data_IF_749395907530
#
_entry.id   IF_749395907530
#
_cell.length_a   1.000
_cell.length_b   1.000
_cell.length_c   1.000
_cell.angle_alpha   90.00
_cell.angle_beta   90.00
_cell.angle_gamma   90.00
#
_symmetry.space_group_name_H-M   'P 1'
#
loop_
_entity.id
_entity.type
_entity.pdbx_description
1 polymer ?
#
# COMPACT_ATOMS: atom_id res chain seq x y z
N UNK A 1 -71.70 12.24 -25.80
CA UNK A 1 -71.69 12.57 -26.12
C UNK A 1 -69.80 11.51 -26.39
N UNK A 2 -70.04 10.47 -26.00
CA UNK A 2 -68.86 9.21 -26.35
C UNK A 2 -68.20 9.18 -27.78
N UNK A 3 -67.21 9.51 -27.85
CA UNK A 3 -66.60 8.60 -28.54
C UNK A 3 -64.89 9.08 -29.14
N UNK A 4 -64.21 7.83 -29.22
CA UNK A 4 -62.90 7.80 -30.02
C UNK A 4 -61.67 8.27 -29.74
N UNK A 5 -60.90 7.51 -28.73
CA UNK A 5 -59.45 7.48 -28.77
C UNK A 5 -59.13 5.78 -28.95
N UNK A 6 -59.10 4.93 -29.86
CA UNK A 6 -58.45 3.82 -29.97
C UNK A 6 -57.83 3.62 -31.22
N UNK A 7 -56.48 3.70 -31.37
CA UNK A 7 -55.37 3.36 -32.28
C UNK A 7 -53.90 3.84 -31.39
N UNK A 8 -52.83 3.40 -31.17
CA UNK A 8 -52.44 1.95 -31.79
C UNK A 8 -51.27 2.14 -30.57
N UNK A 9 -51.06 1.11 -29.67
CA UNK A 9 -49.99 1.00 -29.25
C UNK A 9 -48.81 -0.22 -30.07
N UNK A 10 -47.77 0.09 -30.86
CA UNK A 10 -47.09 -0.22 -31.05
C UNK A 10 -46.38 -0.80 -29.76
N UNK A 11 -45.97 -1.88 -29.75
CA UNK A 11 -45.09 -2.81 -29.30
C UNK A 11 -42.92 -2.73 -30.00
N UNK A 12 -42.62 -1.61 -29.33
CA UNK A 12 -41.04 -1.43 -29.99
C UNK A 12 -40.35 -3.01 -29.50
N UNK A 13 -40.79 -4.16 -30.27
CA UNK A 13 -39.62 -5.10 -30.31
C UNK A 13 -38.20 -4.22 -30.32
N UNK A 14 -37.68 -4.45 -29.24
CA UNK A 14 -36.38 -4.04 -29.24
C UNK A 14 -35.73 -5.52 -29.43
N UNK A 15 -35.46 -5.84 -31.20
CA UNK A 15 -34.29 -6.92 -30.64
C UNK A 15 -33.89 -7.23 -29.81
N UNK A 16 -34.16 -8.67 -29.34
CA UNK A 16 -32.99 -9.82 -28.86
C UNK A 16 -31.64 -9.71 -29.62
N UNK A 17 -30.93 -8.71 -30.02
CA UNK A 17 -29.95 -9.08 -30.61
C UNK A 17 -28.63 -9.53 -29.59
N UNK A 18 -28.59 -10.80 -28.79
CA UNK A 18 -27.41 -11.05 -27.88
C UNK A 18 -26.08 -10.80 -28.86
N UNK A 19 -25.66 -10.71 -28.21
CA UNK A 19 -23.82 -10.14 -28.60
C UNK A 19 -23.82 -9.77 -26.67
N UNK A 20 -23.24 -11.13 -26.52
CA UNK A 20 -22.68 -11.53 -25.03
C UNK A 20 -21.51 -11.29 -25.21
N UNK A 21 -21.09 -9.57 -24.70
CA UNK A 21 -20.20 -9.13 -24.36
C UNK A 21 -19.22 -10.27 -23.36
N UNK A 22 -19.05 -11.18 -23.38
CA UNK A 22 -18.06 -11.90 -21.76
C UNK A 22 -16.39 -11.82 -22.20
N UNK A 23 -16.37 -11.61 -21.03
CA UNK A 23 -14.91 -11.87 -20.66
C UNK A 23 -14.47 -13.15 -21.28
N UNK A 24 -13.10 -13.50 -22.46
CA UNK A 24 -12.81 -14.66 -22.41
C UNK A 24 -11.95 -15.33 -21.18
N UNK A 25 -12.07 -16.36 -20.58
CA UNK A 25 -11.83 -17.51 -19.46
C UNK A 25 -10.63 -17.10 -19.75
N UNK A 26 -9.89 -17.24 -21.06
CA UNK A 26 -7.96 -16.98 -20.75
C UNK A 26 -7.87 -15.28 -20.55
N UNK A 27 -8.56 -14.77 -20.87
CA UNK A 27 -8.15 -13.09 -19.91
C UNK A 27 -7.84 -12.99 -19.00
N UNK A 28 -9.14 -14.03 -17.88
CA UNK A 28 -9.08 -13.69 -16.25
C UNK A 28 -7.83 -14.59 -16.32
N UNK A 29 -7.69 -15.64 -16.98
CA UNK A 29 -6.63 -16.57 -16.55
C UNK A 29 -4.97 -15.97 -16.26
N UNK A 30 -4.80 -15.18 -17.74
CA UNK A 30 -3.70 -14.37 -18.19
C UNK A 30 -3.22 -13.35 -16.86
N UNK A 31 -4.98 -12.60 -16.39
CA UNK A 31 -4.57 -11.36 -15.24
C UNK A 31 -4.60 -12.25 -13.76
N UNK A 32 -4.80 -13.35 -13.51
CA UNK A 32 -4.71 -13.99 -12.58
C UNK A 32 -3.36 -14.47 -12.34
N UNK A 33 -2.96 -15.13 -13.18
CA UNK A 33 -1.46 -15.84 -13.11
C UNK A 33 -0.25 -14.70 -13.30
N UNK A 34 -0.29 -13.23 -14.05
CA UNK A 34 0.06 -11.92 -14.07
C UNK A 34 0.57 -11.60 -12.28
N UNK A 35 -1.09 -11.81 -11.66
CA UNK A 35 -0.67 -10.85 -10.58
C UNK A 35 -0.09 -11.96 -9.31
N UNK A 36 -0.67 -13.01 -9.96
CA UNK A 36 0.07 -14.41 -9.08
C UNK A 36 1.58 -14.60 -9.02
N UNK A 37 2.72 -14.27 -10.43
CA UNK A 37 3.95 -13.81 -10.77
C UNK A 37 4.04 -12.55 -9.87
N UNK A 38 3.79 -11.81 -9.59
CA UNK A 38 4.29 -10.51 -9.01
C UNK A 38 4.13 -10.32 -7.61
N UNK A 39 3.01 -11.49 -7.23
CA UNK A 39 2.62 -11.63 -5.39
C UNK A 39 3.85 -12.41 -5.22
N UNK A 40 4.15 -13.49 -5.98
CA UNK A 40 5.41 -13.73 -5.58
C UNK A 40 6.77 -13.76 -5.85
N UNK A 41 6.74 -12.49 -6.69
CA UNK A 41 8.20 -11.83 -6.59
C UNK A 41 8.06 -10.86 -5.21
N UNK A 42 6.84 -9.91 -4.76
CA UNK A 42 7.35 -9.63 -3.44
C UNK A 42 7.12 -10.57 -2.22
N UNK A 43 7.12 -11.74 -2.23
CA UNK A 43 7.53 -12.74 -1.22
C UNK A 43 8.95 -13.07 -1.35
N UNK A 44 9.39 -12.90 -2.48
CA UNK A 44 10.48 -13.31 -2.58
C UNK A 44 12.20 -12.13 -2.10
N UNK A 45 11.23 -10.80 -2.43
CA UNK A 45 11.89 -9.97 -1.67
C UNK A 45 11.67 -9.47 -0.28
N UNK A 46 10.79 -10.23 0.34
CA UNK A 46 10.63 -10.16 1.67
C UNK A 46 11.60 -11.53 2.42
N UNK A 47 12.44 -12.10 1.56
CA UNK A 47 13.12 -13.29 2.28
C UNK A 47 14.39 -12.86 2.85
N UNK A 48 15.00 -11.54 2.32
CA UNK A 48 15.81 -11.17 3.18
C UNK A 48 16.15 -10.45 4.67
N UNK A 49 14.64 -11.09 4.95
CA UNK A 49 14.41 -10.97 6.53
C UNK A 49 13.91 -9.46 6.97
N UNK A 50 14.07 -8.48 5.92
CA UNK A 50 13.32 -7.49 6.71
C UNK A 50 12.29 -6.54 5.74
N UNK A 51 11.32 -5.95 6.22
CA UNK A 51 10.72 -4.57 5.61
C UNK A 51 11.28 -3.44 5.16
N UNK A 52 11.65 -3.64 3.82
CA UNK A 52 12.58 -1.87 3.61
C UNK A 52 11.55 -1.03 2.79
N UNK A 53 12.10 -0.11 2.53
CA UNK A 53 11.68 1.34 1.53
C UNK A 53 11.56 0.30 0.20
N UNK A 54 12.73 0.33 -0.43
CA UNK A 54 13.00 -0.83 -1.69
C UNK A 54 11.23 -1.84 -1.81
N UNK A 55 11.26 -2.39 -0.74
CA UNK A 55 10.19 -3.72 -0.90
C UNK A 55 8.71 -2.88 -0.87
N UNK A 56 8.36 -1.28 -0.55
CA UNK A 56 7.74 -0.95 -0.61
C UNK A 56 7.08 -0.01 -1.66
N UNK A 57 8.37 0.30 -2.58
CA UNK A 57 8.42 0.49 -3.48
C UNK A 57 7.99 -0.36 -4.59
N UNK A 58 8.38 -1.94 -4.55
CA UNK A 58 7.99 -2.63 -5.36
C UNK A 58 6.40 -2.78 -5.20
N UNK A 59 6.29 -3.28 -4.22
CA UNK A 59 4.35 -3.32 -3.93
C UNK A 59 3.62 -2.03 -4.10
N UNK A 60 4.30 -1.21 -4.05
CA UNK A 60 3.34 0.18 -4.72
C UNK A 60 3.22 -0.54 -6.47
N UNK A 61 4.51 -0.75 -6.85
CA UNK A 61 4.61 -1.10 -8.38
C UNK A 61 3.62 -2.03 -8.85
N UNK A 62 3.46 -3.42 -7.92
CA UNK A 62 2.29 -4.25 -8.39
C UNK A 62 1.28 -3.42 -8.40
N UNK A 63 1.11 -2.29 -7.01
CA UNK A 63 -0.25 -2.10 -6.90
C UNK A 63 -0.92 -1.20 -8.28
N UNK A 64 0.24 -0.19 -9.06
CA UNK A 64 -0.31 0.45 -9.74
C UNK A 64 -0.42 -0.77 -11.20
N UNK A 65 0.38 -1.71 -11.79
CA UNK A 65 0.13 -3.04 -12.63
C UNK A 65 -1.00 -3.54 -12.57
N UNK A 66 -1.47 -4.22 -11.35
CA UNK A 66 -2.70 -4.26 -11.28
C UNK A 66 -4.24 -3.82 -11.40
N UNK A 67 -4.04 -2.43 -11.40
CA UNK A 67 -4.85 -1.31 -11.71
C UNK A 67 -4.89 -1.04 -13.00
N UNK A 68 -3.94 -1.17 -14.00
CA UNK A 68 -3.47 -1.07 -14.55
C UNK A 68 -3.98 -1.89 -15.70
N UNK A 69 -4.12 -3.21 -15.40
CA UNK A 69 -4.42 -4.58 -16.27
C UNK A 69 -5.44 -4.84 -16.17
N UNK A 70 -6.31 -4.27 -14.86
CA UNK A 70 -7.69 -4.00 -14.59
C UNK A 70 -8.26 -3.23 -15.55
N UNK A 71 -8.18 -2.29 -15.86
CA UNK A 71 -8.87 -1.12 -16.79
C UNK A 71 -8.14 -1.94 -18.14
N UNK A 72 -7.26 -1.81 -19.00
CA UNK A 72 -7.03 -2.94 -19.85
C UNK A 72 -8.53 -3.74 -20.27
N UNK A 73 -8.54 -4.72 -19.15
CA UNK A 73 -9.74 -5.48 -18.99
C UNK A 73 -11.06 -5.32 -19.14
N UNK A 74 -11.12 -4.41 -18.06
CA UNK A 74 -12.87 -3.37 -18.39
C UNK A 74 -12.89 -2.98 -20.30
N UNK A 75 -11.70 -2.58 -20.41
CA UNK A 75 -12.17 -1.63 -21.95
C UNK A 75 -12.49 -2.65 -22.66
N UNK A 76 -12.12 -3.66 -22.79
CA UNK A 76 -11.88 -4.82 -23.86
C UNK A 76 -13.06 -5.53 -23.61
N UNK A 77 -13.41 -5.63 -22.44
CA UNK A 77 -14.93 -6.59 -22.09
C UNK A 77 -15.88 -5.96 -22.32
N UNK A 78 -15.75 -4.53 -22.46
CA UNK A 78 -16.94 -3.45 -22.61
C UNK A 78 -18.53 -4.25 -21.46
N UNK A 79 -17.98 -4.59 -20.22
CA UNK A 79 -18.87 -5.07 -19.02
C UNK A 79 -20.11 -4.22 -19.14
N UNK A 80 -21.05 -5.35 -19.19
CA UNK A 80 -22.03 -4.15 -18.89
C UNK A 80 -22.51 -3.94 -17.78
N UNK A 81 -23.06 -2.66 -17.75
CA UNK A 81 -23.83 -2.37 -16.11
C UNK A 81 -24.81 -2.73 -15.64
N UNK A 82 -24.69 -4.00 -15.08
CA UNK A 82 -25.59 -4.67 -14.25
C UNK A 82 -26.90 -4.33 -13.67
N UNK A 83 -28.36 -4.02 -13.77
CA UNK A 83 -29.26 -3.56 -13.25
C UNK A 83 -29.89 -4.09 -11.72
N UNK A 84 -29.31 -5.21 -11.73
CA UNK A 84 -29.49 -5.93 -10.10
C UNK A 84 -28.77 -6.45 -9.58
N UNK A 85 -27.39 -6.07 -9.09
CA UNK A 85 -26.91 -6.36 -8.07
C UNK A 85 -25.35 -5.36 -8.00
N UNK A 86 -24.83 -5.35 -6.84
CA UNK A 86 -23.67 -4.50 -6.50
C UNK A 86 -22.79 -4.69 -7.94
N UNK A 87 -22.56 -3.70 -8.31
CA UNK A 87 -22.37 -3.59 -9.92
C UNK A 87 -20.85 -3.81 -9.91
N UNK A 88 -20.24 -4.00 -11.29
CA UNK A 88 -18.74 -4.43 -11.43
C UNK A 88 -17.84 -2.84 -10.97
N UNK A 89 -18.79 -2.01 -11.43
CA UNK A 89 -18.31 -0.54 -11.57
C UNK A 89 -18.49 -0.29 -10.13
N UNK A 90 -19.55 -0.28 -9.22
CA UNK A 90 -19.79 0.34 -7.89
C UNK A 90 -18.23 -0.76 -6.75
N UNK A 91 -18.14 -1.37 -7.26
CA UNK A 91 -17.06 -2.48 -6.91
C UNK A 91 -15.58 -1.74 -7.33
N UNK A 92 -15.64 -1.49 -8.50
CA UNK A 92 -14.16 -0.82 -8.66
C UNK A 92 -14.28 0.38 -8.10
N UNK A 93 -15.18 1.43 -8.35
CA UNK A 93 -15.37 2.55 -7.64
C UNK A 93 -14.93 2.59 -6.07
N UNK A 94 -15.38 1.67 -5.37
CA UNK A 94 -15.38 1.44 -3.77
C UNK A 94 -13.82 1.10 -3.38
N UNK A 95 -13.12 0.26 -4.84
CA UNK A 95 -11.77 -0.37 -4.12
C UNK A 95 -10.80 0.82 -4.82
N UNK A 96 -11.24 1.49 -5.53
CA UNK A 96 -10.32 2.74 -6.21
C UNK A 96 -10.27 4.15 -5.42
N UNK A 97 -11.39 4.22 -4.41
CA UNK A 97 -11.66 4.89 -3.31
C UNK A 97 -10.56 5.16 -2.29
N UNK A 98 -10.91 3.94 -1.95
CA UNK A 98 -10.05 3.26 -0.79
C UNK A 98 -8.11 3.45 -1.00
N UNK A 99 -7.85 2.89 -2.64
CA UNK A 99 -6.38 2.79 -2.77
C UNK A 99 -6.19 4.58 -2.74
N UNK A 100 -7.35 5.83 -3.06
CA UNK A 100 -6.93 7.04 -2.66
C UNK A 100 -6.83 7.55 -1.85
N UNK A 101 -7.84 7.21 -0.63
CA UNK A 101 -6.84 7.04 0.40
C UNK A 101 -6.20 6.71 1.37
N UNK A 102 -5.97 5.64 0.88
CA UNK A 102 -4.28 5.07 1.32
C UNK A 102 -3.41 5.76 0.72
N UNK A 103 -3.16 5.99 -0.59
CA UNK A 103 -2.10 7.14 -0.97
C UNK A 103 -1.92 8.42 0.17
N UNK A 104 -2.94 8.70 0.45
CA UNK A 104 -2.79 9.67 1.19
C UNK A 104 -2.59 9.62 2.69
N UNK A 105 -2.86 8.70 3.55
CA UNK A 105 -2.48 8.09 4.54
C UNK A 105 -0.76 7.38 4.37
N UNK A 106 -0.09 7.11 3.18
CA UNK A 106 0.99 7.15 2.79
C UNK A 106 1.94 8.34 3.05
N UNK A 107 1.06 9.16 2.19
CA UNK A 107 1.64 10.63 2.37
C UNK A 107 1.66 11.08 3.23
N UNK A 108 0.87 11.42 4.12
CA UNK A 108 1.19 11.34 5.67
C UNK A 108 2.23 10.72 6.51
N UNK A 109 2.48 9.42 6.34
CA UNK A 109 3.44 8.58 6.96
C UNK A 109 4.62 8.73 6.43
N UNK A 110 4.57 9.26 5.17
CA UNK A 110 6.29 9.98 4.61
C UNK A 110 6.86 10.68 4.75
N UNK A 111 5.81 12.09 5.18
CA UNK A 111 5.53 13.32 5.87
C UNK A 111 6.20 13.22 7.31
N UNK A 112 5.87 11.81 8.16
CA UNK A 112 6.39 11.73 9.50
C UNK A 112 7.69 10.88 9.07
N UNK A 113 8.42 10.03 8.32
CA UNK A 113 9.28 9.78 8.03
C UNK A 113 10.42 10.82 7.62
N UNK A 114 10.01 11.68 6.69
CA UNK A 114 10.86 12.63 6.47
C UNK A 114 11.28 14.03 7.87
N UNK A 115 9.87 14.04 9.11
CA UNK A 115 10.42 14.65 9.80
C UNK A 115 11.21 14.11 11.01
N UNK A 116 11.16 12.85 11.14
CA UNK A 116 12.03 12.03 12.12
C UNK A 116 13.43 12.04 11.23
N UNK A 117 13.60 12.03 10.22
CA UNK A 117 15.12 11.97 9.12
C UNK A 117 15.71 13.66 9.43
N UNK A 118 14.86 14.75 9.55
CA UNK A 118 15.23 16.10 9.85
C UNK A 118 15.68 16.42 10.98
N UNK A 119 14.97 15.38 11.87
CA UNK A 119 15.81 15.79 13.44
C UNK A 119 16.82 15.13 13.40
N UNK A 120 17.18 13.74 13.00
CA UNK A 120 18.79 13.31 12.39
C UNK A 120 19.95 14.00 12.09
N UNK A 121 19.32 14.55 10.80
CA UNK A 121 20.18 15.92 10.24
C UNK A 121 20.30 16.78 11.06
N UNK A 122 19.37 17.14 11.85
CA UNK A 122 20.05 18.13 13.14
C UNK A 122 20.97 17.68 14.24
N UNK A 123 20.47 16.91 14.49
CA UNK A 123 21.53 16.02 15.57
C UNK A 123 23.26 15.93 14.96
N UNK A 124 22.60 15.44 13.27
CA UNK A 124 24.35 15.23 13.13
C UNK A 124 24.93 16.71 13.13
N UNK A 125 24.54 18.14 12.65
CA UNK A 125 25.02 19.42 12.59
C UNK A 125 25.60 19.76 14.10
N UNK A 126 24.35 19.26 15.05
CA UNK A 126 25.06 19.31 16.49
C UNK A 126 26.05 19.01 16.91
N UNK A 127 26.52 17.67 16.56
CA UNK A 127 27.32 16.46 16.74
C UNK A 127 29.08 16.99 16.20
N UNK A 128 28.70 17.55 14.86
CA UNK A 128 29.86 17.83 13.73
C UNK A 128 30.61 19.72 14.42
N UNK A 129 29.39 20.09 15.40
CA UNK A 129 29.67 21.60 15.81
C UNK A 129 31.19 21.65 17.19
N UNK A 130 32.32 21.74 16.27
CA UNK A 130 33.57 21.83 17.63
C UNK A 130 33.54 22.33 18.40
N UNK A 131 32.69 23.10 19.06
CA UNK A 131 32.63 23.84 19.98
C UNK A 131 31.40 22.98 21.31
N UNK A 132 30.88 21.82 20.93
CA UNK A 132 29.84 21.11 21.58
C UNK A 132 30.64 20.17 22.19
N UNK A 133 30.54 20.20 23.91
CA UNK A 133 31.71 19.77 24.61
C UNK A 133 30.89 18.38 25.13
N UNK A 134 31.39 17.41 25.27
CA UNK A 134 30.62 15.81 25.92
C UNK A 134 29.18 15.50 26.12
N UNK A 135 29.26 17.05 27.05
CA UNK A 135 27.65 16.97 27.90
C UNK A 135 27.07 17.25 26.88
N UNK A 136 27.20 18.06 25.89
CA UNK A 136 25.95 18.36 24.71
C UNK A 136 25.58 17.71 23.74
N UNK A 137 27.08 17.21 23.10
CA UNK A 137 26.68 15.23 22.68
C UNK A 137 25.70 14.77 22.98
N UNK A 138 26.34 14.47 24.61
CA UNK A 138 24.80 13.41 25.70
C UNK A 138 23.20 13.61 25.24
N UNK A 139 23.22 15.02 25.26
CA UNK A 139 21.83 15.37 25.74
C UNK A 139 21.29 15.01 23.99
N UNK A 140 21.76 15.55 23.47
CA UNK A 140 21.22 15.53 21.99
C UNK A 140 20.87 14.06 21.17
N UNK A 141 22.16 13.22 21.49
CA UNK A 141 22.20 11.56 21.35
C UNK A 141 20.91 11.26 21.87
N UNK A 142 20.83 11.98 23.57
CA UNK A 142 20.05 11.11 24.02
C UNK A 142 18.31 11.44 24.09
N UNK A 143 17.76 12.67 23.14
CA UNK A 143 17.12 13.62 22.76
C UNK A 143 16.57 13.01 21.43
N UNK A 144 17.42 12.56 20.65
CA UNK A 144 17.49 11.73 19.03
C UNK A 144 16.86 10.46 19.74
N UNK A 145 17.23 9.84 20.54
CA UNK A 145 16.46 8.24 20.76
C UNK A 145 14.98 8.60 21.26
N UNK A 146 14.94 9.58 21.92
CA UNK A 146 13.43 9.57 22.63
C UNK A 146 12.82 9.92 21.80
N UNK A 147 13.07 10.88 20.96
CA UNK A 147 12.21 11.70 19.52
C UNK A 147 11.81 9.99 18.84
N UNK A 148 12.89 9.46 18.56
CA UNK A 148 12.67 7.96 17.54
C UNK A 148 11.58 7.31 18.24
N UNK A 149 11.35 7.26 19.77
CA UNK A 149 10.58 6.28 20.07
C UNK A 149 9.08 7.16 20.41
N UNK A 150 8.94 8.28 20.33
CA UNK A 150 7.57 8.74 20.33
C UNK A 150 7.19 9.18 18.33
N UNK A 151 8.03 8.59 17.71
CA UNK A 151 8.13 9.04 16.28
C UNK A 151 6.85 7.72 16.16
N UNK A 152 7.06 6.20 16.09
CA UNK A 152 6.51 5.11 16.13
C UNK A 152 5.59 4.72 17.58
N UNK A 153 5.61 5.94 18.56
CA UNK A 153 5.11 5.20 20.01
C UNK A 153 3.56 6.14 20.25
N UNK A 154 2.18 5.30 19.94
CA UNK A 154 1.07 5.66 20.43
C UNK A 154 0.37 6.96 19.75
N UNK A 155 0.87 7.68 19.18
CA UNK A 155 -0.23 9.09 18.74
C UNK A 155 -1.06 7.79 17.98
N UNK A 156 -2.48 8.24 18.38
CA UNK A 156 -3.57 7.61 17.93
C UNK A 156 -3.16 8.48 16.53
N UNK A 157 -3.43 7.47 15.50
CA UNK A 157 -3.26 8.35 14.00
C UNK A 157 -4.68 9.01 13.84
N UNK A 158 -4.15 10.35 13.37
CA UNK A 158 -5.43 11.66 13.38
C UNK A 158 -5.96 11.40 12.33
N UNK A 159 -7.59 11.03 12.51
CA UNK A 159 -8.66 11.13 11.97
C UNK A 159 -8.49 11.06 10.25
N UNK A 160 -7.76 10.21 9.62
CA UNK A 160 -8.56 8.95 8.60
C UNK A 160 -9.10 8.20 8.84
N UNK A 161 -9.74 8.12 8.08
CA UNK A 161 -11.24 6.57 8.28
C UNK A 161 -10.44 5.55 8.03
N UNK A 162 -9.46 5.75 9.24
CA UNK A 162 -8.64 3.90 9.49
C UNK A 162 -9.49 3.42 9.87
N UNK A 163 -11.11 3.46 10.61
CA UNK A 163 -11.92 2.59 10.84
C UNK A 163 -12.82 1.42 9.88
N UNK A 164 -12.59 1.98 8.56
CA UNK A 164 -12.60 1.10 7.40
C UNK A 164 -11.13 0.35 6.89
N UNK A 165 -10.17 0.98 6.45
CA UNK A 165 -8.63 0.54 6.29
C UNK A 165 -8.39 -0.52 7.29
N UNK A 166 -8.36 -0.12 8.92
CA UNK A 166 -7.42 -0.33 9.89
C UNK A 166 -8.41 -1.56 10.87
N UNK A 167 -9.48 -1.81 10.70
CA UNK A 167 -10.23 -2.43 11.50
C UNK A 167 -11.49 -2.73 11.45
N UNK A 168 -11.15 -3.86 10.04
CA UNK A 168 -12.45 -4.77 9.86
C UNK A 168 -11.55 -6.10 9.75
N UNK A 169 -11.88 -7.19 10.12
CA UNK A 169 -11.50 -8.64 9.73
C UNK A 169 -11.78 -8.66 8.62
N UNK A 170 -10.99 -8.21 7.70
CA UNK A 170 -11.68 -8.24 6.08
C UNK A 170 -11.47 -9.42 5.42
N UNK A 171 -12.95 -9.77 5.48
CA UNK A 171 -13.15 -11.54 5.06
C UNK A 171 -13.56 -11.47 3.29
N UNK A 172 -12.02 -11.89 3.00
CA UNK A 172 -12.12 -12.18 1.55
C UNK A 172 -13.64 -13.23 0.95
N UNK A 173 -14.93 -12.92 1.01
CA UNK A 173 -15.84 -13.68 0.37
C UNK A 173 -16.26 -13.46 -0.68
N UNK A 174 -16.31 -14.07 -1.69
CA UNK A 174 -16.96 -13.65 -2.86
C UNK A 174 -18.02 -14.44 -2.97
N UNK A 175 -19.05 -12.93 -3.32
CA UNK A 175 -20.58 -13.29 -3.28
C UNK A 175 -20.58 -13.66 -4.73
N UNK A 176 -21.75 -14.41 -4.67
CA UNK A 176 -22.75 -15.14 -5.86
C UNK A 176 -22.70 -13.83 -6.98
N UNK A 177 -22.09 -14.49 -8.19
CA UNK A 177 -22.34 -13.34 -9.26
C UNK A 177 -20.93 -12.62 -9.79
N UNK A 178 -20.36 -12.65 -8.26
CA UNK A 178 -19.27 -11.21 -8.32
C UNK A 178 -18.14 -11.68 -9.38
N UNK A 179 -17.64 -10.32 -10.40
CA UNK A 179 -17.30 -10.76 -11.08
C UNK A 179 -15.38 -11.46 -11.08
N UNK A 180 -15.30 -12.07 -11.17
CA UNK A 180 -13.38 -12.76 -10.69
C UNK A 180 -12.70 -12.08 -10.68
N UNK A 181 -12.18 -11.40 -11.73
CA UNK A 181 -11.67 -10.53 -12.51
C UNK A 181 -11.16 -9.51 -11.05
N UNK A 182 -12.48 -8.83 -11.02
CA UNK A 182 -12.77 -7.62 -10.15
C UNK A 182 -12.47 -7.83 -8.87
N UNK A 183 -13.14 -9.28 -8.58
CA UNK A 183 -12.77 -10.00 -7.59
C UNK A 183 -10.67 -9.98 -6.94
N UNK A 184 -10.66 -10.90 -7.66
CA UNK A 184 -9.15 -10.89 -7.75
C UNK A 184 -7.90 -9.52 -7.73
N UNK A 185 -8.75 -8.58 -8.62
CA UNK A 185 -7.97 -7.33 -8.22
C UNK A 185 -7.80 -6.62 -6.92
N UNK A 186 -9.36 -6.34 -6.33
CA UNK A 186 -9.67 -6.28 -5.67
C UNK A 186 -9.11 -6.71 -4.38
N UNK A 187 -8.69 -8.21 -4.34
CA UNK A 187 -8.49 -8.73 -3.21
C UNK A 187 -6.89 -8.87 -3.15
N UNK A 188 -5.76 -8.33 -4.13
CA UNK A 188 -4.78 -8.07 -4.04
C UNK A 188 -4.36 -6.71 -3.97
N UNK A 189 -5.32 -6.04 -4.20
CA UNK A 189 -5.09 -4.51 -4.22
C UNK A 189 -5.11 -4.28 -2.73
N UNK A 190 -6.08 -4.63 -2.21
CA UNK A 190 -6.27 -4.57 -0.49
C UNK A 190 -5.31 -5.36 0.09
N UNK A 191 -5.04 -6.86 0.44
CA UNK A 191 -4.26 -7.34 0.98
C UNK A 191 -2.90 -6.39 0.54
N UNK A 192 -2.27 -5.91 -0.23
CA UNK A 192 -0.60 -5.42 -0.60
C UNK A 192 -1.15 -3.84 0.36
N UNK A 193 -1.87 -3.04 0.12
CA UNK A 193 -2.29 -1.93 0.73
C UNK A 193 -2.16 -1.99 2.60
N UNK A 194 -2.92 -3.66 2.84
CA UNK A 194 -3.18 -3.69 4.16
C UNK A 194 -1.67 -3.99 4.42
N UNK A 195 -0.96 -4.55 3.63
CA UNK A 195 0.75 -5.01 4.19
C UNK A 195 1.75 -3.32 4.45
N UNK A 196 1.65 -2.82 3.47
CA UNK A 196 2.05 -1.38 3.57
C UNK A 196 1.92 -1.05 4.25
N UNK A 197 0.57 -0.67 4.67
CA UNK A 197 -0.50 0.21 5.93
C UNK A 197 0.57 -0.37 7.54
N UNK A 198 0.41 -1.95 7.25
CA UNK A 198 1.04 -2.89 8.94
C UNK A 198 3.09 -2.29 8.67
N UNK A 199 3.20 -2.09 7.59
CA UNK A 199 4.89 -1.65 7.55
C UNK A 199 5.11 -0.23 7.74
N UNK A 200 4.66 0.69 7.87
CA UNK A 200 4.99 1.94 7.60
C UNK A 200 4.11 2.38 8.66
N UNK A 201 2.92 2.26 8.66
CA UNK A 201 1.70 3.39 9.43
C UNK A 201 2.04 3.01 10.66
N UNK A 202 1.23 1.39 11.23
CA UNK A 202 0.66 0.32 12.33
C UNK A 202 0.27 -0.53 11.88
N UNK A 203 0.74 -1.49 12.93
CA UNK A 203 0.24 -3.37 12.63
C UNK A 203 -1.02 -3.54 12.58
N UNK A 204 -1.33 -4.29 11.91
CA UNK A 204 -2.35 -4.96 10.62
C UNK A 204 -2.44 -5.86 11.43
N UNK A 205 -3.67 -6.56 11.79
CA UNK A 205 -3.97 -8.13 11.63
C UNK A 205 -4.62 -8.53 9.79
N UNK A 206 -3.83 -8.85 9.25
CA UNK A 206 -4.63 -9.44 8.43
C UNK A 206 -5.17 -11.17 8.21
N UNK A 207 -6.68 -11.42 7.97
CA UNK A 207 -6.77 -12.67 8.19
C UNK A 207 -7.67 -12.89 6.89
N UNK A 208 -7.55 -13.77 6.24
CA UNK A 208 -7.82 -14.84 4.98
C UNK A 208 -8.16 -15.96 5.18
N UNK A 209 -9.85 -15.83 5.44
CA UNK A 209 -10.81 -17.29 5.33
C UNK A 209 -10.62 -18.14 4.36
N UNK A 210 -11.24 -18.89 4.23
CA UNK A 210 -10.88 -20.29 3.90
C UNK A 210 -12.00 -20.20 2.87
N UNK A 211 -13.16 -19.76 2.25
CA UNK A 211 -13.81 -20.02 1.93
C UNK A 211 -13.73 -19.31 0.29
N UNK A 212 -13.03 -19.80 -1.09
CA UNK A 212 -12.73 -19.46 -2.24
C UNK A 212 -13.50 -20.37 -2.61
N UNK A 213 -14.40 -20.29 -3.38
CA UNK A 213 -15.16 -21.35 -4.36
C UNK A 213 -14.75 -21.59 -5.16
N UNK A 214 -15.00 -22.85 -5.91
CA UNK A 214 -14.05 -23.87 -6.38
C UNK A 214 -14.02 -23.89 -7.81
N UNK A 215 -14.56 -22.12 -8.87
CA UNK A 215 -14.78 -22.30 -10.04
C UNK A 215 -13.45 -21.36 -11.04
N UNK A 216 -12.36 -21.30 -10.62
CA UNK A 216 -11.34 -20.80 -11.72
C UNK A 216 -9.86 -21.26 -10.68
N UNK A 217 -9.26 -21.89 -11.30
CA UNK A 217 -8.00 -22.65 -11.12
C UNK A 217 -6.88 -21.43 -10.90
N UNK A 218 -6.57 -20.72 -11.53
CA UNK A 218 -6.04 -19.75 -11.62
C UNK A 218 -6.28 -18.28 -10.51
N UNK A 219 -7.62 -18.34 -9.94
CA UNK A 219 -7.81 -17.58 -8.92
C UNK A 219 -7.38 -18.32 -7.61
N UNK A 220 -7.92 -19.52 -7.64
CA UNK A 220 -6.95 -20.44 -6.69
C UNK A 220 -5.94 -20.33 -5.88
N UNK A 221 -4.99 -20.11 -7.44
CA UNK A 221 -3.27 -20.07 -7.07
C UNK A 221 -3.12 -18.61 -6.84
N UNK A 222 -3.71 -17.64 -7.35
CA UNK A 222 -3.44 -16.37 -6.62
C UNK A 222 -3.57 -15.95 -5.13
N UNK A 223 -5.23 -16.78 -4.95
CA UNK A 223 -5.20 -16.43 -3.12
C UNK A 223 -4.30 -17.55 -2.53
N UNK A 224 -4.04 -17.84 -3.30
CA UNK A 224 -2.90 -18.78 -2.29
C UNK A 224 -1.51 -18.28 -2.37
N UNK A 225 -1.18 -17.72 -3.27
CA UNK A 225 0.32 -16.84 -3.41
C UNK A 225 0.01 -15.78 -2.27
N UNK A 226 -1.16 -14.89 -2.34
CA UNK A 226 -1.72 -13.62 -1.45
C UNK A 226 -1.64 -14.13 -0.33
N UNK A 227 -1.94 -15.48 0.26
CA UNK A 227 -1.82 -16.00 1.63
C UNK A 227 -0.58 -16.18 2.09
N UNK A 228 0.01 -16.72 1.02
CA UNK A 228 1.85 -17.19 1.40
C UNK A 228 2.46 -15.28 1.67
N UNK A 229 1.80 -14.73 1.00
CA UNK A 229 2.98 -13.48 0.59
C UNK A 229 2.38 -13.07 2.74
N UNK A 230 0.99 -12.94 2.70
CA UNK A 230 0.44 -12.69 4.26
C UNK A 230 1.18 -13.76 5.59
N UNK A 231 1.37 -14.47 5.57
CA UNK A 231 2.46 -14.97 5.98
C UNK A 231 3.81 -15.10 6.36
N UNK A 232 4.23 -14.81 5.31
CA UNK A 232 5.83 -14.59 4.47
C UNK A 232 5.73 -13.52 5.90
N UNK A 233 5.03 -12.17 5.64
CA UNK A 233 4.78 -11.21 6.11
C UNK A 233 4.78 -10.90 7.67
N UNK A 234 4.00 -11.80 8.41
CA UNK A 234 3.68 -12.38 9.86
C UNK A 234 4.51 -12.45 10.30
N UNK A 235 5.80 -13.71 9.77
CA UNK A 235 6.98 -14.11 10.29
C UNK A 235 7.79 -12.71 10.75
N UNK A 236 7.71 -11.73 9.95
CA UNK A 236 8.61 -10.40 10.31
C UNK A 236 7.88 -9.63 11.25
N UNK A 237 6.90 -10.06 11.52
CA UNK A 237 6.05 -9.12 12.68
C UNK A 237 6.85 -9.38 14.02
N UNK A 238 7.63 -8.92 15.35
CA UNK A 238 8.05 -9.08 16.19
C UNK A 238 6.72 -10.33 17.33
N UNK A 239 7.55 -11.04 18.28
CA UNK A 239 7.15 -12.02 18.80
C UNK A 239 6.68 -11.42 19.72
N UNK A 240 5.50 -11.79 20.94
CA UNK A 240 5.33 -11.22 21.81
C UNK A 240 6.10 -11.61 22.83
N UNK A 241 6.21 -10.03 23.66
CA UNK A 241 7.39 -9.77 24.71
C UNK A 241 8.76 -9.19 23.81
N UNK A 242 8.89 -8.59 22.97
CA UNK A 242 9.05 -8.01 21.70
C UNK A 242 8.59 -6.50 21.51
N UNK A 243 9.58 -5.49 21.09
CA UNK A 243 9.24 -4.63 20.73
C UNK A 243 7.93 -4.64 19.26
N UNK A 244 6.42 -3.96 19.94
CA UNK A 244 5.35 -4.70 18.40
C UNK A 244 5.41 -3.56 17.31
N UNK A 245 6.85 -3.02 17.68
CA UNK A 245 6.63 -2.24 16.09
C UNK A 245 7.80 -3.22 14.78
N UNK A 246 6.93 -3.46 13.65
CA UNK A 246 7.81 -3.70 12.24
C UNK A 246 8.13 -2.09 11.98
N UNK A 247 9.53 -1.95 12.59
CA UNK A 247 9.97 -1.14 11.77
C UNK A 247 10.86 -1.16 10.25
N UNK A 248 10.72 -0.22 9.44
CA UNK A 248 11.43 -0.35 8.18
C UNK A 248 13.21 -0.55 8.55
N UNK A 249 13.55 -1.54 7.30
CA UNK A 249 15.36 -1.58 7.67
C UNK A 249 16.46 -0.76 7.94
N UNK A 250 15.65 0.95 6.88
CA UNK A 250 16.38 2.01 6.72
C UNK A 250 16.26 2.63 8.22
N UNK A 251 15.44 2.42 8.84
CA UNK A 251 15.26 2.79 10.80
C UNK A 251 16.15 2.52 11.08
N UNK A 252 16.12 1.13 11.56
CA UNK A 252 16.69 -0.14 12.37
C UNK A 252 18.04 0.14 12.31
N UNK A 253 18.26 0.55 10.81
CA UNK A 253 19.76 1.01 10.71
C UNK A 253 20.53 2.37 11.28
N UNK A 254 19.48 3.14 11.31
CA UNK A 254 20.14 4.95 11.71
C UNK A 254 19.46 4.23 13.62
N UNK A 255 18.76 3.60 14.07
CA UNK A 255 18.85 3.18 15.18
C UNK A 255 20.11 2.56 16.00
N UNK A 256 20.51 1.78 15.52
CA UNK A 256 21.59 1.12 15.44
C UNK A 256 22.59 2.19 15.84
N UNK A 257 23.06 3.02 14.78
CA UNK A 257 23.65 3.90 14.75
C UNK A 257 24.20 4.88 15.81
N UNK A 258 22.73 5.50 16.20
CA UNK A 258 22.21 6.21 17.20
C UNK A 258 22.60 5.63 18.57
N UNK A 259 22.24 4.41 19.12
CA UNK A 259 22.48 3.72 19.90
C UNK A 259 24.24 3.48 20.60
N UNK A 260 25.19 2.97 19.29
CA UNK A 260 26.31 3.15 19.31
C UNK A 260 27.45 3.88 19.62
N UNK A 261 26.58 5.42 19.63
CA UNK A 261 26.79 6.92 19.42
C UNK A 261 26.63 7.37 20.92
N UNK A 262 25.42 6.39 21.14
CA UNK A 262 24.87 6.72 23.22
C UNK A 262 26.05 6.12 23.59
N UNK A 263 26.42 4.73 22.93
CA UNK A 263 27.71 4.05 24.71
C UNK A 263 28.78 4.71 24.35
N UNK A 264 29.13 5.39 23.03
CA UNK A 264 30.43 6.54 23.09
C UNK A 264 30.42 7.66 23.89
N UNK A 265 28.99 7.75 24.63
CA UNK A 265 29.43 9.38 25.24
C UNK A 265 29.00 8.72 26.32
N UNK A 266 28.37 7.42 26.87
CA UNK A 266 28.39 7.37 27.80
C UNK A 266 29.39 7.02 28.92
N UNK A 267 30.09 6.00 28.07
CA UNK A 267 31.68 5.71 28.20
C UNK A 267 32.37 6.61 29.10
N UNK A 268 32.20 7.73 28.94
CA UNK A 268 33.32 8.70 29.03
C UNK A 268 34.69 8.64 27.76
N UNK A 269 34.45 8.02 27.22
CA UNK A 269 35.94 7.49 25.95
C UNK A 269 35.45 8.38 24.92
N UNK A 270 35.72 9.51 25.18
CA UNK A 270 36.38 10.52 23.94
C UNK A 270 37.88 10.43 24.14
N UNK A 271 38.54 8.82 24.29
CA UNK A 271 39.72 9.21 23.94
C UNK A 271 40.37 8.83 22.65
N UNK A 272 39.16 8.40 22.09
CA UNK A 272 38.98 8.04 20.64
C UNK A 272 38.33 9.02 19.29
N UNK A 273 38.25 10.43 19.55
CA UNK A 273 37.58 11.18 18.81
C UNK A 273 36.96 11.05 17.37
N UNK A 274 38.00 10.42 16.71
CA UNK A 274 38.05 9.81 15.37
C UNK A 274 36.89 8.84 15.51
N UNK A 275 36.56 8.21 16.55
CA UNK A 275 35.55 6.52 16.18
C UNK A 275 34.64 7.57 16.59
N UNK A 276 34.47 8.35 16.98
CA UNK A 276 32.91 9.12 16.99
C UNK A 276 32.43 10.03 15.87
N UNK A 277 33.18 10.48 15.49
CA UNK A 277 33.65 11.34 13.99
C UNK A 277 33.27 10.67 12.60
N UNK A 278 33.57 9.44 13.07
CA UNK A 278 32.80 8.11 12.09
C UNK A 278 31.48 7.60 12.17
N UNK A 279 31.45 7.44 13.15
CA UNK A 279 29.85 7.23 13.57
C UNK A 279 28.84 8.21 13.46
N UNK A 280 29.30 9.82 13.58
CA UNK A 280 28.31 10.75 13.22
C UNK A 280 28.75 10.85 11.71
N UNK A 281 29.56 10.19 10.81
CA UNK A 281 29.46 10.38 9.42
C UNK A 281 28.79 9.68 8.68
N UNK A 282 28.58 8.50 9.35
CA UNK A 282 28.37 6.97 9.41
C UNK A 282 26.46 7.59 9.68
N UNK A 283 25.94 8.00 10.80
CA UNK A 283 24.36 8.71 10.68
C UNK A 283 24.17 9.37 9.57
N UNK A 284 25.55 10.31 8.92
CA UNK A 284 25.12 11.40 8.31
C UNK A 284 24.61 10.54 6.71
N UNK A 285 25.52 9.68 6.24
CA UNK A 285 25.42 9.01 5.18
C UNK A 285 24.12 8.07 5.14
N UNK A 286 23.76 7.48 6.40
CA UNK A 286 22.30 6.37 6.36
C UNK A 286 21.12 7.73 6.66
N UNK A 287 21.21 8.63 6.83
CA UNK A 287 20.14 9.73 6.83
C UNK A 287 19.83 10.70 5.19
N UNK A 288 21.52 10.64 4.77
CA UNK A 288 20.76 10.98 2.93
C UNK A 288 20.45 9.59 2.26
N UNK A 289 20.85 8.32 2.44
CA UNK A 289 20.16 7.06 1.79
C UNK A 289 18.84 7.30 2.13
N UNK A 290 18.13 7.45 3.24
CA UNK A 290 17.28 7.52 3.66
C UNK A 290 16.16 8.95 3.11
N UNK A 291 16.62 10.10 2.91
CA UNK A 291 16.18 10.78 1.96
C UNK A 291 15.58 10.11 0.67
N UNK A 292 16.77 10.03 0.18
CA UNK A 292 16.66 9.21 -1.33
C UNK A 292 15.53 8.31 -1.27
N UNK A 293 15.49 7.18 -0.76
CA UNK A 293 14.30 6.50 -0.31
C UNK A 293 13.06 7.05 -0.15
N UNK A 294 13.11 8.26 0.42
CA UNK A 294 11.55 8.82 0.91
C UNK A 294 11.20 9.37 -0.50
N UNK A 295 12.56 10.21 -1.06
CA UNK A 295 12.00 11.00 -2.56
C UNK A 295 11.28 10.16 -2.99
N UNK A 296 12.19 8.50 -3.51
CA UNK A 296 11.63 7.72 -4.39
C UNK A 296 10.34 6.68 -4.60
N UNK A 297 9.90 6.69 -3.06
CA UNK A 297 9.09 5.95 -2.53
C UNK A 297 7.54 7.31 -2.49
N UNK A 298 7.61 8.28 -2.33
CA UNK A 298 6.65 9.41 -2.38
C UNK A 298 6.48 9.94 -4.27
N UNK A 299 7.42 9.60 -4.72
CA UNK A 299 6.91 10.06 -6.16
C UNK A 299 6.53 8.33 -6.81
N UNK A 300 6.71 7.25 -5.91
CA UNK A 300 5.70 5.97 -6.73
C UNK A 300 4.75 6.07 -6.01
N UNK A 301 4.35 6.72 -4.76
CA UNK A 301 3.01 6.85 -4.29
C UNK A 301 2.23 7.98 -4.98
N UNK A 302 2.79 9.03 -5.40
CA UNK A 302 1.92 10.12 -6.63
C UNK A 302 1.62 9.53 -7.85
N UNK A 303 2.75 8.78 -8.20
CA UNK A 303 2.27 8.04 -9.54
C UNK A 303 1.11 7.15 -9.45
N UNK A 304 1.00 6.58 -7.95
CA UNK A 304 -0.08 5.21 -7.98
C UNK A 304 -1.60 6.28 -7.73
N UNK A 305 -1.41 7.46 -6.98
CA UNK A 305 -2.55 8.33 -6.93
C UNK A 305 -2.90 8.98 -8.31
N UNK A 306 -1.96 9.34 -9.18
CA UNK A 306 -2.21 9.74 -9.97
C UNK A 306 -2.66 8.54 -11.41
N UNK A 307 -2.62 7.57 -11.58
CA UNK A 307 -2.97 6.63 -12.35
C UNK A 307 -4.22 6.30 -11.90
N UNK A 308 -4.49 6.03 -10.58
CA UNK A 308 -6.07 5.68 -10.29
C UNK A 308 -7.08 6.50 -10.64
N UNK A 309 -6.64 8.46 -10.50
CA UNK A 309 -7.55 9.10 -10.74
C UNK A 309 -7.73 9.29 -12.22
N UNK A 310 -6.67 8.76 -13.17
CA UNK A 310 -7.15 9.07 -14.50
C UNK A 310 -7.89 7.58 -14.79
N UNK A 311 -7.65 6.40 -14.49
CA UNK A 311 -8.15 5.30 -14.38
C UNK A 311 -9.80 5.24 -14.28
N UNK A 312 -10.10 5.84 -12.83
CA UNK A 312 -11.78 6.34 -12.63
C UNK A 312 -12.66 7.25 -13.72
N UNK A 313 -11.80 8.60 -13.92
CA UNK A 313 -12.30 8.83 -15.00
C UNK A 313 -12.40 8.59 -15.79
N UNK A 314 -11.19 7.71 -16.67
CA UNK A 314 -11.61 6.77 -17.91
C UNK A 314 -13.03 5.64 -17.81
N UNK A 315 -13.44 5.01 -16.61
CA UNK A 315 -14.18 4.48 -16.51
C UNK A 315 -15.50 5.32 -16.55
N UNK A 316 -15.43 6.33 -15.87
CA UNK A 316 -16.57 7.34 -15.74
C UNK A 316 -17.15 7.69 -17.70
N UNK A 317 -16.16 7.88 -18.16
CA UNK A 317 -15.89 8.17 -19.36
C UNK A 317 -16.51 7.20 -20.27
N UNK A 318 -16.19 6.16 -19.71
CA UNK A 318 -17.45 5.03 -20.90
C UNK A 318 -18.44 4.83 -21.26
N UNK A 319 -18.89 5.35 -19.13
CA UNK A 319 -20.59 5.17 -19.02
C UNK A 319 -21.17 6.77 -19.40
N UNK A 320 -20.60 7.72 -20.01
CA UNK A 320 -20.91 8.84 -20.47
C UNK A 320 -20.79 9.32 -21.94
N UNK A 321 -21.39 8.35 -23.00
CA UNK A 321 -20.60 8.10 -24.45
C UNK A 321 -20.95 10.03 -25.22
N UNK A 322 -21.74 10.56 -24.29
CA UNK A 322 -22.46 11.61 -24.90
C UNK A 322 -21.81 13.41 -24.44
N UNK A 323 -20.74 13.22 -25.08
CA UNK A 323 -20.81 14.73 -26.11
C UNK A 323 -19.65 15.06 -27.31
N UNK A 324 -19.72 14.18 -27.84
CA UNK A 324 -18.31 14.72 -29.20
C UNK A 324 -19.31 14.77 -30.46
N UNK A 325 -19.58 15.80 -30.78
CA UNK A 325 -20.30 16.56 -32.15
C UNK A 325 -20.26 15.16 -32.90
#
# INVERSE_FOLDING_TARGET
MERLFRTSLLPLQLGVGGNSCSLKNEDVDKFCSSVSADVKKLQQSLATGAVSLRWSMEAMSVLKKIHIELLLLIERSRLPISLDGEDWLDQYMKVTVMLLDFCNLLKSAISGINRYRMMVDFTVRKLCDCDSGVAINRIEVERLERDSKKLYGNEKPRDVRLDELVVPKYKFKRKNGANPVIFAAKSAMIVISLLLVSAIVTPVLINMDEGVPNEISQLKSLMQSIKTLVSCFHEMIPKPGEDPRLVLAENVMIESVVADLKAQVAEGVVEDGDKFLKGVDLLKKRSSALKEGIDMFDSIVSDVFEEVIKGRNKVLGMLNPSKET
#
